data_IF_314061073485
#
_entry.id   IF_314061073485
#
_cell.length_a   1.000
_cell.length_b   1.000
_cell.length_c   1.000
_cell.angle_alpha   90.00
_cell.angle_beta   90.00
_cell.angle_gamma   90.00
#
_symmetry.space_group_name_H-M   'P 1'
#
loop_
_entity.id
_entity.type
_entity.pdbx_description
1 polymer ?
#
# COMPACT_ATOMS: atom_id res chain seq x y z
N UNK A 1 -1.58 5.02 13.14
CA UNK A 1 -1.45 3.44 12.95
C UNK A 1 -0.01 3.20 12.23
N UNK A 2 0.80 2.29 12.60
CA UNK A 2 1.73 2.12 11.47
C UNK A 2 0.97 0.97 10.77
N UNK A 3 0.74 1.26 9.09
CA UNK A 3 0.05 0.46 8.23
C UNK A 3 0.88 0.01 7.70
N UNK A 4 1.28 -1.61 8.07
CA UNK A 4 2.19 -2.36 6.74
C UNK A 4 1.09 -3.46 6.31
N UNK A 5 1.94 -3.13 4.86
CA UNK A 5 1.11 -3.97 3.47
C UNK A 5 2.47 -5.34 3.55
N UNK A 6 1.23 -6.18 3.07
CA UNK A 6 2.31 -7.83 2.85
C UNK A 6 1.85 -8.44 1.78
N UNK A 7 2.50 -8.01 0.94
CA UNK A 7 2.52 -9.28 -0.41
C UNK A 7 3.10 -10.81 -0.43
N UNK A 8 2.32 -11.39 -0.35
CA UNK A 8 2.69 -12.94 -0.77
C UNK A 8 2.21 -13.77 -2.44
N UNK A 9 3.66 -13.65 -3.18
CA UNK A 9 2.91 -14.06 -4.21
C UNK A 9 4.18 -15.52 -5.08
N UNK A 10 3.86 -16.29 -4.90
CA UNK A 10 4.78 -17.44 -5.90
C UNK A 10 5.44 -17.72 -4.91
N UNK A 11 5.76 -18.05 -3.49
CA UNK A 11 7.01 -18.13 -2.57
C UNK A 11 7.81 -16.74 -2.56
N UNK A 12 7.26 -15.67 -2.89
CA UNK A 12 7.77 -14.42 -2.57
C UNK A 12 6.83 -13.80 -1.34
N UNK A 13 7.66 -13.41 -0.15
CA UNK A 13 6.85 -12.51 0.83
C UNK A 13 7.69 -10.88 0.95
N UNK A 14 6.72 -10.18 0.76
CA UNK A 14 7.43 -8.75 0.85
C UNK A 14 6.59 -8.23 1.73
N UNK A 15 6.93 -7.49 2.64
CA UNK A 15 6.40 -6.80 4.45
C UNK A 15 6.67 -5.45 3.94
N UNK A 16 6.21 -4.30 3.86
CA UNK A 16 6.37 -3.06 3.44
C UNK A 16 5.76 -1.95 4.24
N UNK A 17 5.94 -0.80 4.73
CA UNK A 17 5.50 0.03 5.44
C UNK A 17 4.82 1.19 4.61
N UNK A 18 3.56 2.21 5.08
CA UNK A 18 3.72 3.51 4.57
C UNK A 18 4.14 4.32 4.05
N UNK A 19 5.23 4.44 4.56
CA UNK A 19 6.50 5.71 4.21
C UNK A 19 7.51 4.85 3.27
N UNK A 20 7.04 3.77 2.19
CA UNK A 20 7.38 2.50 1.31
C UNK A 20 8.79 2.56 1.67
N UNK A 21 9.01 2.14 3.19
CA UNK A 21 10.34 1.16 3.45
C UNK A 21 9.76 -0.70 3.72
N UNK A 22 10.80 -0.87 2.74
CA UNK A 22 10.92 -2.77 3.13
C UNK A 22 11.44 -2.98 4.14
N UNK A 23 10.72 -3.79 5.01
CA UNK A 23 10.72 -4.46 6.53
C UNK A 23 11.17 -5.77 6.28
N UNK A 24 10.74 -6.57 5.25
CA UNK A 24 11.47 -7.97 5.21
C UNK A 24 10.85 -8.33 3.87
N UNK A 25 11.97 -9.18 3.33
CA UNK A 25 11.61 -10.34 2.04
C UNK A 25 12.04 -12.05 2.82
N UNK A 26 10.97 -12.61 2.28
CA UNK A 26 11.35 -13.92 2.75
C UNK A 26 10.59 -14.93 1.22
N UNK A 27 11.60 -15.63 0.95
CA UNK A 27 11.87 -16.43 -0.50
C UNK A 27 11.68 -18.13 -0.12
N UNK A 28 11.26 -18.49 -0.97
CA UNK A 28 10.84 -20.01 -0.57
C UNK A 28 11.98 -20.64 -1.18
N UNK A 29 12.83 -21.94 -0.80
CA UNK A 29 13.96 -22.65 -1.21
C UNK A 29 13.94 -23.05 -2.41
N UNK A 30 12.63 -23.25 -3.09
CA UNK A 30 12.76 -23.82 -4.34
C UNK A 30 13.01 -22.71 -5.76
N UNK A 31 12.73 -21.24 -5.36
CA UNK A 31 12.94 -20.81 -6.21
C UNK A 31 14.20 -20.19 -6.21
N UNK A 32 15.17 -20.71 -5.48
CA UNK A 32 16.69 -20.16 -5.38
C UNK A 32 17.63 -20.95 -6.85
N UNK A 33 16.83 -22.20 -7.27
CA UNK A 33 17.41 -22.91 -8.55
C UNK A 33 17.70 -22.16 -9.50
N UNK A 34 16.39 -21.51 -9.62
CA UNK A 34 16.73 -20.80 -10.82
C UNK A 34 17.16 -18.85 -10.62
N UNK A 35 17.86 -18.29 -10.89
CA UNK A 35 18.22 -17.07 -10.95
C UNK A 35 17.45 -16.36 -11.54
N UNK A 36 16.96 -16.29 -12.94
CA UNK A 36 16.67 -15.49 -14.00
C UNK A 36 15.08 -15.29 -13.44
N UNK A 37 14.41 -16.71 -12.84
CA UNK A 37 13.10 -16.16 -12.80
C UNK A 37 12.43 -15.60 -11.64
N UNK A 38 14.27 -15.96 -10.39
CA UNK A 38 14.23 -15.20 -9.36
C UNK A 38 13.93 -13.47 -9.28
N UNK A 39 14.80 -13.63 -10.15
CA UNK A 39 15.13 -11.90 -10.06
C UNK A 39 14.04 -10.85 -10.81
N UNK A 40 13.19 -11.70 -11.64
CA UNK A 40 12.02 -11.63 -12.66
C UNK A 40 10.92 -11.31 -11.58
N UNK A 41 11.17 -12.29 -10.97
CA UNK A 41 9.67 -13.07 -9.45
C UNK A 41 9.48 -11.33 -8.95
N UNK A 42 10.80 -11.09 -7.96
CA UNK A 42 11.18 -9.87 -7.36
C UNK A 42 10.48 -8.76 -7.56
N UNK A 43 11.21 -8.11 -8.92
CA UNK A 43 10.80 -7.19 -9.94
C UNK A 43 9.17 -6.88 -9.79
N UNK A 44 8.59 -8.44 -10.23
CA UNK A 44 7.15 -8.07 -10.28
C UNK A 44 6.83 -7.79 -8.69
N UNK A 45 6.95 -8.55 -7.87
CA UNK A 45 6.43 -8.83 -6.18
C UNK A 45 6.89 -7.19 -5.72
N UNK A 46 7.99 -6.43 -5.83
CA UNK A 46 8.12 -4.62 -5.73
C UNK A 46 7.36 -4.03 -6.52
N UNK A 47 7.15 -3.98 -7.45
CA UNK A 47 6.25 -3.27 -8.14
C UNK A 47 4.54 -3.55 -7.62
N UNK A 48 4.23 -4.25 -7.18
CA UNK A 48 2.89 -4.87 -6.38
C UNK A 48 2.56 -4.13 -5.77
N UNK A 49 3.93 -4.61 -4.36
CA UNK A 49 3.74 -4.19 -3.06
C UNK A 49 3.44 -2.34 -3.24
N UNK A 50 4.75 -1.44 -4.05
CA UNK A 50 4.68 -0.38 -4.13
C UNK A 50 3.05 0.17 -4.35
N UNK A 51 2.68 -0.63 -5.58
CA UNK A 51 0.90 -0.21 -6.33
C UNK A 51 0.10 -0.71 -4.84
N UNK A 52 0.12 -1.55 -3.70
CA UNK A 52 -0.65 -2.14 -2.82
C UNK A 52 -0.61 -0.70 -1.35
N UNK A 53 1.05 -0.37 -1.37
CA UNK A 53 0.94 0.96 -0.26
C UNK A 53 0.43 2.28 -1.15
N UNK A 54 0.43 2.57 -2.40
CA UNK A 54 -0.45 4.16 -2.94
C UNK A 54 -1.97 4.16 -2.25
N UNK A 55 -2.70 2.98 -3.07
CA UNK A 55 -3.81 1.42 -2.76
C UNK A 55 -3.92 2.02 -1.14
N UNK A 56 -3.18 1.99 -0.47
CA UNK A 56 -4.05 2.10 1.04
C UNK A 56 -3.06 3.09 1.60
N UNK A 57 -2.75 4.10 1.08
CA UNK A 57 -2.82 5.95 1.14
C UNK A 57 -3.97 6.57 0.73
N UNK A 58 -4.36 5.89 -0.59
CA UNK A 58 -5.78 6.25 -0.94
C UNK A 58 -6.82 6.45 -0.26
N UNK A 59 -6.79 5.04 0.42
CA UNK A 59 -8.27 4.63 1.10
C UNK A 59 -8.19 5.18 2.62
N UNK A 60 -7.23 5.38 2.84
CA UNK A 60 -6.38 5.69 4.31
C UNK A 60 -7.05 7.50 4.10
N UNK A 61 -6.67 8.28 3.12
CA UNK A 61 -6.95 9.45 2.53
C UNK A 61 -8.09 9.75 2.39
N UNK A 62 -9.41 8.92 1.68
CA UNK A 62 -10.82 9.19 1.89
C UNK A 62 -11.72 8.45 3.11
N UNK A 63 -10.99 7.45 3.87
CA UNK A 63 -11.42 7.43 5.41
C UNK A 63 -11.16 8.73 6.26
N UNK A 64 -9.93 9.53 6.05
CA UNK A 64 -9.87 10.67 6.81
C UNK A 64 -10.78 11.98 6.52
N UNK A 65 -10.84 11.71 4.75
CA UNK A 65 -12.03 12.90 4.19
C UNK A 65 -13.28 12.25 4.38
N UNK A 66 -13.71 11.48 4.97
CA UNK A 66 -15.13 10.95 5.49
C UNK A 66 -15.23 11.43 6.44
N UNK A 67 -14.38 11.37 7.66
CA UNK A 67 -14.77 10.86 8.88
C UNK A 67 -14.15 12.76 9.48
N UNK A 68 -13.48 13.81 8.35
CA UNK A 68 -13.34 15.26 8.64
C UNK A 68 -14.51 15.84 8.11
N UNK A 69 -15.30 15.47 6.89
CA UNK A 69 -16.29 16.01 6.35
C UNK A 69 -17.74 16.18 7.08
N UNK A 70 -18.00 15.02 8.40
CA UNK A 70 -19.13 14.87 9.34
C UNK A 70 -19.11 16.20 9.89
N UNK A 71 -19.84 17.33 9.70
CA UNK A 71 -19.65 19.02 9.71
C UNK A 71 -19.24 19.98 9.34
N UNK A 72 -18.70 19.78 8.15
CA UNK A 72 -18.00 21.19 7.45
C UNK A 72 -18.86 21.32 6.23
N UNK A 73 -19.68 21.00 5.17
CA UNK A 73 -20.31 21.20 4.12
C UNK A 73 -21.43 21.54 4.62
N UNK A 74 -22.05 21.88 6.11
CA UNK A 74 -23.20 22.35 6.31
C UNK A 74 -23.15 23.26 6.47
N UNK A 75 -21.61 24.39 6.96
CA UNK A 75 -21.48 25.62 6.99
C UNK A 75 -20.97 26.60 5.56
N UNK A 76 -20.54 25.96 4.39
CA UNK A 76 -20.17 26.05 2.88
C UNK A 76 -21.86 26.83 2.36
N UNK A 77 -22.70 26.01 2.93
CA UNK A 77 -23.97 26.82 1.92
C UNK A 77 -24.07 27.84 2.17
N UNK A 78 -23.82 28.37 3.81
CA UNK A 78 -23.82 29.55 4.60
C UNK A 78 -23.37 30.71 3.84
N UNK A 79 -22.24 30.49 3.85
CA UNK A 79 -21.41 31.41 3.29
C UNK A 79 -20.94 31.99 1.93
N UNK A 80 -21.65 30.43 0.41
CA UNK A 80 -21.97 30.80 -0.57
C UNK A 80 -23.11 31.59 -1.17
N UNK A 81 -24.03 31.75 -0.11
CA UNK A 81 -25.64 32.75 0.04
C UNK A 81 -25.52 33.81 0.43
N UNK A 82 -24.77 34.61 1.05
CA UNK A 82 -24.11 35.78 1.39
C UNK A 82 -23.02 36.90 -0.34
#
# INVERSE_FOLDING_TARGET
KKIKVAVSKNGIAIEANAAREILNISIDKDLMEDKEQLEDMLIFAINDITQAIQQQEAVASQDMMSKVLPGGLAGLGDMFSK
#
